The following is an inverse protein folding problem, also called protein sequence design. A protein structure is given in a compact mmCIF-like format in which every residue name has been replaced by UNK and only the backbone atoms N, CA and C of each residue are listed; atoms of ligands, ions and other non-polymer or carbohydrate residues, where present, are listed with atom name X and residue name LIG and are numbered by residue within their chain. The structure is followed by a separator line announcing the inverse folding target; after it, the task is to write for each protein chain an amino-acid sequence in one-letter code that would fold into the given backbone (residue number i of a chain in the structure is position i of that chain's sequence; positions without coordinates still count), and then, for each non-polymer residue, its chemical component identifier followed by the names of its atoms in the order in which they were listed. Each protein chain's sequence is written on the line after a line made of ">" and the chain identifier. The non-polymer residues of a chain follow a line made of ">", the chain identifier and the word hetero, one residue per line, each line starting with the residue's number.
data_IF_953850527511
#
_entry.id   IF_953850527511
#
_cell.length_a   1.000
_cell.length_b   1.000
_cell.length_c   1.000
_cell.angle_alpha   90.00
_cell.angle_beta   90.00
_cell.angle_gamma   90.00
#
_symmetry.space_group_name_H-M   'P 1'
#
loop_
_entity.id
_entity.type
_entity.pdbx_description
1 polymer ?
#
# COMPACT_ATOMS: atom_id res chain seq x y z
N UNK A 1 18.72 -76.93 -20.28
CA UNK A 1 18.17 -76.21 -20.20
C UNK A 1 18.12 -75.11 -19.59
N UNK A 2 18.59 -73.94 -19.19
CA UNK A 2 18.64 -72.95 -18.77
C UNK A 2 17.94 -71.48 -19.18
N UNK A 3 17.05 -71.25 -18.44
CA UNK A 3 16.20 -70.15 -18.81
C UNK A 3 17.02 -68.74 -17.90
N UNK A 4 17.61 -68.00 -18.65
CA UNK A 4 18.03 -66.55 -18.19
C UNK A 4 16.74 -65.56 -18.20
N UNK A 5 16.86 -65.13 -16.83
CA UNK A 5 15.44 -63.95 -17.01
C UNK A 5 16.55 -62.75 -17.25
N UNK A 6 15.45 -62.23 -18.27
CA UNK A 6 16.04 -60.87 -18.24
C UNK A 6 15.42 -59.62 -16.88
N UNK A 7 16.40 -59.03 -16.22
CA UNK A 7 15.68 -57.97 -15.79
C UNK A 7 15.50 -56.33 -16.08
N UNK A 8 14.37 -55.99 -16.55
CA UNK A 8 14.34 -54.48 -17.66
C UNK A 8 14.47 -53.82 -16.28
N UNK A 9 15.27 -52.80 -16.05
CA UNK A 9 15.24 -52.09 -15.37
C UNK A 9 14.80 -50.80 -15.71
N UNK A 10 14.26 -50.49 -14.89
CA UNK A 10 12.63 -49.31 -15.61
C UNK A 10 13.73 -47.74 -15.09
N UNK A 11 14.29 -47.16 -15.82
CA UNK A 11 14.55 -45.73 -15.53
C UNK A 11 13.47 -44.33 -15.37
N UNK A 12 13.38 -44.35 -14.03
CA UNK A 12 12.57 -42.95 -13.50
C UNK A 12 12.99 -41.88 -14.00
N UNK A 13 12.97 -41.05 -15.08
CA UNK A 13 13.33 -40.00 -15.28
C UNK A 13 12.84 -38.56 -14.55
N UNK A 14 13.16 -37.77 -13.42
CA UNK A 14 13.00 -36.62 -12.48
C UNK A 14 13.42 -35.86 -13.35
N UNK A 15 11.47 -35.92 -13.99
CA UNK A 15 11.65 -33.91 -14.67
C UNK A 15 11.63 -33.06 -13.59
N UNK A 16 12.59 -32.66 -13.48
CA UNK A 16 12.59 -31.00 -12.65
C UNK A 16 11.76 -29.91 -13.43
N UNK A 17 10.49 -29.80 -13.10
CA UNK A 17 10.02 -28.63 -13.56
C UNK A 17 10.78 -27.22 -12.80
N UNK A 18 11.09 -26.67 -13.70
CA UNK A 18 11.77 -25.48 -14.11
C UNK A 18 10.45 -24.73 -13.59
N UNK A 19 10.32 -23.87 -12.72
CA UNK A 19 9.28 -23.05 -11.95
C UNK A 19 9.50 -21.85 -12.92
N UNK A 20 8.84 -21.38 -13.76
CA UNK A 20 8.87 -19.96 -14.55
C UNK A 20 9.29 -18.97 -13.33
N UNK A 21 10.65 -18.21 -13.20
CA UNK A 21 10.77 -17.17 -13.13
C UNK A 21 10.32 -16.15 -13.00
N UNK A 22 9.04 -15.62 -12.47
CA UNK A 22 8.42 -14.68 -12.81
C UNK A 22 9.21 -13.40 -12.94
N UNK A 23 9.41 -12.51 -13.58
CA UNK A 23 10.28 -11.47 -14.34
C UNK A 23 10.00 -10.16 -13.26
N UNK A 24 11.18 -9.70 -12.29
CA UNK A 24 10.93 -8.65 -11.63
C UNK A 24 10.55 -7.54 -11.82
N UNK A 25 9.74 -6.67 -11.00
CA UNK A 25 9.44 -5.42 -12.22
C UNK A 25 10.07 -4.64 -12.20
N UNK A 26 10.63 -3.45 -12.85
CA UNK A 26 11.88 -3.20 -12.70
C UNK A 26 11.76 -1.87 -11.36
N UNK A 27 13.10 -1.94 -10.77
CA UNK A 27 13.89 -0.95 -9.52
C UNK A 27 13.15 0.08 -9.71
N UNK A 28 12.38 0.76 -8.76
CA UNK A 28 11.84 1.74 -8.55
C UNK A 28 12.51 2.98 -7.67
N UNK A 29 13.03 2.45 -6.39
CA UNK A 29 13.58 3.56 -5.50
C UNK A 29 15.27 2.45 -5.35
N UNK A 30 15.45 3.90 -4.27
CA UNK A 30 17.23 3.49 -4.31
C UNK A 30 17.68 2.61 -3.50
N UNK A 31 16.07 1.77 -3.02
CA UNK A 31 16.37 -0.02 -1.97
C UNK A 31 17.13 -0.54 -3.11
N UNK A 32 16.61 -0.51 -4.29
CA UNK A 32 17.20 -1.80 -5.05
C UNK A 32 17.51 -1.09 -6.26
N UNK A 33 17.65 0.02 -6.54
CA UNK A 33 18.92 0.89 -8.22
C UNK A 33 20.05 1.79 -7.09
N UNK A 34 21.30 0.84 -6.71
CA UNK A 34 22.10 1.35 -6.03
C UNK A 34 22.64 2.60 -7.13
N UNK A 35 22.49 2.83 -8.22
CA UNK A 35 22.65 3.86 -9.42
C UNK A 35 22.19 5.20 -9.05
N UNK A 36 20.85 5.52 -8.09
CA UNK A 36 19.96 5.88 -8.38
C UNK A 36 20.33 7.21 -7.05
N UNK A 37 21.07 8.53 -7.59
CA UNK A 37 21.74 9.53 -6.77
C UNK A 37 20.18 9.81 -5.98
N UNK A 38 20.93 10.40 -4.56
CA UNK A 38 19.93 11.00 -3.66
C UNK A 38 20.77 11.95 -2.77
N UNK A 39 20.17 12.72 -2.31
CA UNK A 39 20.65 13.47 -0.94
C UNK A 39 19.97 13.21 0.07
N UNK A 40 20.47 13.19 1.30
CA UNK A 40 19.64 12.89 2.87
C UNK A 40 19.11 15.08 3.22
N UNK A 41 17.82 14.58 3.02
CA UNK A 41 17.27 15.68 3.41
C UNK A 41 18.38 16.36 4.87
N UNK A 42 18.09 17.51 5.29
CA UNK A 42 18.68 18.13 6.86
C UNK A 42 17.51 18.89 7.47
N UNK A 43 16.32 18.41 7.08
CA UNK A 43 14.95 18.59 8.09
C UNK A 43 14.04 17.48 7.75
N UNK A 44 13.54 16.83 8.51
CA UNK A 44 12.81 15.53 8.73
C UNK A 44 11.53 15.68 7.98
N UNK A 45 11.12 16.62 7.22
CA UNK A 45 10.24 16.77 6.23
C UNK A 45 10.63 17.87 4.61
N UNK A 46 10.38 17.07 3.83
CA UNK A 46 9.96 18.15 1.92
C UNK A 46 8.73 18.54 1.78
N UNK A 47 8.84 19.72 1.33
CA UNK A 47 7.62 20.31 0.65
C UNK A 47 7.35 19.99 -0.71
N UNK A 48 6.51 18.86 -1.61
CA UNK A 48 6.25 19.00 -2.89
C UNK A 48 5.10 19.81 -3.45
N UNK A 49 5.62 20.42 -4.11
CA UNK A 49 4.42 21.29 -4.86
C UNK A 49 4.28 21.25 -6.40
N UNK A 50 2.85 20.77 -7.00
CA UNK A 50 2.71 20.95 -8.50
C UNK A 50 1.35 21.62 -8.69
N UNK A 51 1.44 22.46 -9.66
CA UNK A 51 0.27 22.85 -9.94
C UNK A 51 -0.53 24.07 -8.15
N UNK A 52 -1.59 23.32 -7.94
CA UNK A 52 -3.15 23.66 -7.27
C UNK A 52 -2.56 22.67 -5.91
N UNK A 53 -1.54 21.64 -6.27
CA UNK A 53 -1.66 20.87 -4.97
C UNK A 53 -0.10 21.16 -3.99
N UNK A 54 -0.14 21.26 -2.86
CA UNK A 54 0.65 21.08 -1.87
C UNK A 54 0.72 19.83 -1.16
N UNK A 55 1.62 19.08 -1.07
CA UNK A 55 2.48 17.93 -0.44
C UNK A 55 3.13 18.23 0.63
N UNK A 56 3.24 17.75 1.86
CA UNK A 56 4.51 17.81 2.91
C UNK A 56 4.75 16.34 3.45
N UNK A 57 5.42 15.82 2.86
CA UNK A 57 6.49 14.30 3.09
C UNK A 57 6.88 14.56 4.34
N UNK A 58 7.18 13.30 5.10
CA UNK A 58 7.85 13.64 6.76
C UNK A 58 8.12 12.02 6.95
N UNK A 59 9.30 12.24 7.45
CA UNK A 59 9.79 10.71 8.01
C UNK A 59 8.94 10.63 9.81
N UNK A 60 9.57 9.63 10.32
CA UNK A 60 8.70 9.23 11.41
C UNK A 60 8.87 9.79 12.93
N UNK A 61 9.79 10.86 12.59
CA UNK A 61 9.75 12.53 13.73
C UNK A 61 9.25 12.92 14.25
N UNK A 62 9.12 13.68 14.93
CA UNK A 62 8.20 14.61 15.48
C UNK A 62 8.57 15.58 14.65
N UNK A 63 7.52 16.72 14.63
CA UNK A 63 7.93 17.66 13.49
C UNK A 63 6.78 18.77 14.43
N UNK A 64 6.58 19.55 14.90
CA UNK A 64 6.23 20.94 15.96
C UNK A 64 6.27 22.03 15.30
N UNK A 65 6.42 22.40 14.10
CA UNK A 65 6.72 23.82 13.84
C UNK A 65 5.17 24.74 12.99
N UNK A 66 6.20 26.02 12.16
CA UNK A 66 5.43 26.40 11.58
C UNK A 66 4.59 25.82 10.50
N UNK A 67 5.33 24.83 10.22
CA UNK A 67 4.85 24.32 8.70
C UNK A 67 3.87 22.96 8.89
N UNK A 68 4.23 22.31 10.24
CA UNK A 68 3.27 21.22 10.57
C UNK A 68 3.09 21.49 11.81
N UNK A 69 2.35 22.33 12.44
CA UNK A 69 2.54 22.18 13.84
C UNK A 69 1.16 21.20 14.33
N UNK A 70 1.83 20.23 15.70
CA UNK A 70 1.26 19.28 16.17
C UNK A 70 1.60 17.99 15.39
N UNK A 71 2.43 17.33 14.85
CA UNK A 71 2.63 16.45 14.26
C UNK A 71 3.90 15.77 15.13
N UNK A 72 2.90 14.35 15.25
CA UNK A 72 3.39 13.78 16.19
C UNK A 72 4.38 12.75 15.64
N UNK A 73 6.05 12.09 16.30
CA UNK A 73 6.65 11.01 16.36
C UNK A 73 5.83 10.13 16.02
N UNK A 74 6.32 8.89 14.55
CA UNK A 74 5.79 7.79 14.70
C UNK A 74 4.59 8.10 13.43
N UNK A 75 4.22 9.32 12.69
CA UNK A 75 3.68 9.03 11.52
C UNK A 75 4.16 9.58 10.52
N UNK A 76 4.62 8.52 9.53
CA UNK A 76 5.65 8.99 8.41
C UNK A 76 4.53 9.37 6.99
N UNK A 77 5.05 9.95 6.60
CA UNK A 77 4.20 9.49 5.13
C UNK A 77 3.87 11.34 4.54
N UNK A 78 2.67 11.38 4.35
CA UNK A 78 1.63 12.69 3.90
C UNK A 78 1.60 13.33 4.84
N UNK A 79 2.16 14.47 5.59
CA UNK A 79 2.01 14.73 7.13
C UNK A 79 0.58 16.03 6.87
N UNK A 80 0.61 16.77 5.56
CA UNK A 80 -0.24 17.70 4.85
C UNK A 80 0.00 17.43 3.46
N UNK A 81 -1.83 17.50 3.09
CA UNK A 81 -1.96 17.63 1.63
C UNK A 81 -3.16 18.87 1.37
N UNK A 82 -2.93 19.72 0.39
CA UNK A 82 -3.44 20.49 0.13
C UNK A 82 -3.47 20.92 -0.91
N UNK A 83 -5.14 21.65 -1.59
CA UNK A 83 -5.18 22.07 -2.63
C UNK A 83 -5.46 23.31 -2.93
N UNK A 84 -5.53 23.70 -4.46
CA UNK A 84 -6.05 25.22 -4.61
C UNK A 84 -5.86 26.61 -3.59
N UNK A 85 -4.40 26.87 -2.86
CA UNK A 85 -4.40 27.34 -2.05
C UNK A 85 -5.22 27.32 -0.51
N UNK A 86 -6.02 26.60 -0.34
CA UNK A 86 -6.54 25.74 1.32
C UNK A 86 -6.18 26.12 1.70
N UNK A 87 -6.36 26.56 3.29
CA UNK A 87 -5.83 26.70 4.44
C UNK A 87 -5.98 25.40 5.38
N UNK A 88 -7.06 24.42 4.95
CA UNK A 88 -7.44 23.38 5.41
C UNK A 88 -6.57 21.67 4.84
N UNK A 89 -5.91 21.68 6.01
CA UNK A 89 -5.16 20.13 5.35
C UNK A 89 -5.83 18.98 5.34
N UNK A 90 -5.74 18.52 4.42
CA UNK A 90 -7.11 17.30 4.31
C UNK A 90 -6.72 15.91 5.54
N UNK A 91 -5.39 15.47 6.01
CA UNK A 91 -5.01 14.87 6.74
C UNK A 91 -5.15 15.54 8.35
N UNK A 92 -5.40 14.35 9.42
CA UNK A 92 -5.13 14.96 10.83
C UNK A 92 -3.82 16.15 11.36
N UNK A 93 -3.47 16.94 11.34
CA UNK A 93 -2.47 17.41 11.73
C UNK A 93 -1.53 16.68 12.95
N UNK A 94 -2.22 16.15 13.29
CA UNK A 94 -1.05 15.17 14.65
C UNK A 94 -0.69 14.03 13.57
N UNK A 95 -0.79 13.79 12.27
CA UNK A 95 -0.97 12.61 12.11
C UNK A 95 -0.80 12.33 10.77
N UNK A 96 -0.77 11.66 9.71
CA UNK A 96 -0.28 11.33 8.62
C UNK A 96 -1.35 10.82 7.52
N UNK A 97 -1.53 10.65 6.29
CA UNK A 97 -1.83 10.22 5.13
C UNK A 97 -0.53 9.02 5.05
N UNK A 98 -1.26 7.84 4.01
CA UNK A 98 -0.18 7.20 3.59
C UNK A 98 0.98 6.67 4.42
N UNK A 99 0.62 6.83 6.04
CA UNK A 99 1.49 6.19 7.20
C UNK A 99 1.83 4.74 6.85
N UNK A 100 2.79 4.18 6.62
CA UNK A 100 2.99 2.98 6.90
C UNK A 100 3.48 2.70 8.33
N UNK A 101 2.17 1.96 8.66
CA UNK A 101 1.71 2.05 10.10
C UNK A 101 2.25 0.61 10.68
N UNK A 102 2.02 -0.63 10.11
CA UNK A 102 1.79 -2.02 10.55
C UNK A 102 2.56 -3.11 9.74
N UNK A 103 3.58 -4.00 10.43
CA UNK A 103 4.19 -4.85 9.94
C UNK A 103 3.29 -6.39 10.32
N UNK A 104 2.69 -7.31 9.68
CA UNK A 104 2.53 -8.29 10.84
C UNK A 104 2.42 -9.94 9.79
N UNK A 105 2.36 -10.84 10.43
CA UNK A 105 2.03 -12.27 9.59
C UNK A 105 0.59 -12.98 10.77
N UNK A 106 0.07 -12.10 11.15
CA UNK A 106 -1.18 -13.20 11.99
C UNK A 106 -0.64 -13.41 13.36
N UNK A 107 0.74 -13.23 13.86
CA UNK A 107 0.95 -14.14 15.07
C UNK A 107 0.81 -13.04 15.73
N UNK A 108 0.26 -13.30 17.20
CA UNK A 108 0.15 -11.98 18.32
C UNK A 108 1.39 -11.45 18.42
N UNK A 109 1.39 -10.31 18.78
CA UNK A 109 2.75 -9.68 19.48
C UNK A 109 2.28 -8.69 19.73
N UNK A 110 3.24 -7.93 20.61
CA UNK A 110 3.36 -7.05 21.60
C UNK A 110 2.99 -5.58 20.28
N UNK A 111 2.20 -4.23 21.01
CA UNK A 111 2.13 -3.49 20.11
C UNK A 111 3.03 -3.14 19.69
N UNK A 112 3.98 -2.74 20.57
CA UNK A 112 5.62 -2.10 19.39
C UNK A 112 5.94 -2.84 18.42
N UNK A 113 5.58 -3.96 18.53
CA UNK A 113 6.33 -4.88 17.60
C UNK A 113 5.32 -4.86 15.91
N UNK A 114 3.88 -4.51 16.54
CA UNK A 114 3.10 -4.59 15.26
C UNK A 114 3.60 -3.32 14.61
N UNK A 115 3.92 -2.47 15.51
CA UNK A 115 3.64 -0.98 15.07
C UNK A 115 5.46 -0.51 14.62
N UNK A 116 5.89 -1.47 14.33
CA UNK A 116 7.63 -1.10 14.00
C UNK A 116 7.97 -0.09 13.17
N UNK A 117 7.36 -0.34 12.07
CA UNK A 117 7.23 0.86 11.12
C UNK A 117 7.51 2.22 11.94
N UNK A 118 6.73 2.81 12.51
CA UNK A 118 6.16 3.84 13.10
C UNK A 118 7.77 4.13 14.49
N UNK A 119 8.34 3.13 14.50
CA UNK A 119 9.72 3.29 15.81
C UNK A 119 10.76 3.31 15.12
N UNK A 120 10.86 2.13 14.01
CA UNK A 120 12.05 2.42 13.55
C UNK A 120 12.58 3.30 12.79
N UNK A 121 13.97 3.55 12.92
CA UNK A 121 14.45 5.07 12.00
C UNK A 121 13.81 5.11 10.85
N UNK A 122 13.40 6.29 10.45
CA UNK A 122 13.20 6.57 8.90
C UNK A 122 14.26 7.60 8.34
N UNK A 123 15.13 7.06 6.99
CA UNK A 123 15.88 8.58 6.15
C UNK A 123 14.86 9.06 5.21
N UNK A 124 14.89 10.19 5.39
CA UNK A 124 14.23 11.50 4.27
C UNK A 124 15.17 11.53 2.99
N UNK A 125 15.23 10.80 1.94
CA UNK A 125 16.30 10.93 1.02
C UNK A 125 15.10 11.87 -0.07
N UNK A 126 16.38 12.99 -0.91
CA UNK A 126 15.63 14.01 -2.03
C UNK A 126 16.19 13.35 -3.02
N UNK A 127 15.07 12.97 -4.01
CA UNK A 127 15.51 12.41 -5.43
C UNK A 127 15.75 13.06 -6.09
N UNK A 128 14.49 14.55 -6.58
CA UNK A 128 14.75 15.77 -7.08
C UNK A 128 13.72 16.66 -6.48
N UNK A 129 13.40 17.45 -7.18
CA UNK A 129 12.52 19.03 -6.89
C UNK A 129 10.99 18.17 -6.65
N UNK A 130 10.79 17.17 -7.46
CA UNK A 130 9.30 16.08 -7.53
C UNK A 130 9.26 14.98 -6.79
N UNK A 131 10.47 14.29 -6.10
CA UNK A 131 10.48 13.09 -5.80
C UNK A 131 11.15 13.11 -4.36
N UNK A 132 10.90 11.82 -3.43
CA UNK A 132 11.03 12.05 -2.00
C UNK A 132 10.97 10.36 -1.84
N UNK A 133 12.08 9.71 -1.02
CA UNK A 133 12.02 8.70 -0.42
C UNK A 133 12.09 8.52 0.69
N UNK A 134 11.60 7.88 1.79
CA UNK A 134 11.57 7.55 2.81
C UNK A 134 11.94 5.70 2.98
N UNK A 135 13.62 6.04 3.61
CA UNK A 135 13.92 4.56 3.71
C UNK A 135 14.08 3.85 5.30
N UNK A 136 13.70 3.15 5.25
CA UNK A 136 13.91 2.55 6.61
C UNK A 136 14.89 1.08 6.32
N UNK A 137 15.82 1.16 7.32
CA UNK A 137 16.86 -0.35 7.49
C UNK A 137 16.01 -1.19 7.81
N UNK A 138 16.42 -2.56 8.01
CA UNK A 138 15.70 -3.66 8.48
C UNK A 138 15.17 -3.64 9.48
N UNK A 139 13.71 -3.59 10.12
CA UNK A 139 13.63 -3.18 11.37
C UNK A 139 13.95 -4.45 12.15
N UNK A 140 13.79 -4.03 13.36
CA UNK A 140 14.44 -5.17 14.61
C UNK A 140 13.81 -6.36 14.93
N UNK A 141 12.69 -6.29 14.59
CA UNK A 141 12.43 -8.00 15.01
C UNK A 141 11.52 -8.38 13.49
N UNK A 142 10.84 -7.73 12.71
CA UNK A 142 10.53 -8.23 11.69
C UNK A 142 11.58 -8.43 10.67
N UNK A 143 12.91 -7.82 10.32
CA UNK A 143 13.67 -7.60 9.61
C UNK A 143 13.19 -7.61 8.29
N UNK A 144 12.34 -6.22 8.34
CA UNK A 144 12.21 -5.98 7.24
C UNK A 144 12.66 -4.63 6.16
N UNK A 145 12.79 -4.59 5.36
CA UNK A 145 14.23 -3.20 4.56
C UNK A 145 12.73 -2.88 3.56
N UNK A 146 12.95 -1.63 3.94
CA UNK A 146 11.40 -0.54 2.70
C UNK A 146 12.38 0.46 2.45
N UNK A 147 11.89 1.12 1.03
CA UNK A 147 11.52 2.37 0.91
C UNK A 147 10.56 2.78 0.19
N UNK A 148 9.96 3.48 0.78
CA UNK A 148 8.37 4.66 0.40
C UNK A 148 8.95 5.79 -0.39
N UNK A 149 9.07 5.87 -2.01
CA UNK A 149 8.60 6.75 -3.04
C UNK A 149 7.51 7.74 -3.06
N UNK A 150 7.67 9.11 -2.89
CA UNK A 150 6.88 9.56 -3.27
C UNK A 150 6.73 10.59 -4.30
N UNK A 151 6.45 10.65 -5.62
CA UNK A 151 6.66 11.62 -6.72
C UNK A 151 5.21 12.36 -7.19
N UNK A 152 5.63 13.80 -7.09
CA UNK A 152 4.02 14.39 -7.46
C UNK A 152 4.17 14.38 -8.72
N UNK A 153 3.46 14.39 -9.14
CA UNK A 153 3.07 13.87 -11.26
C UNK A 153 2.63 15.49 -11.88
N UNK A 154 2.70 15.77 -12.59
CA UNK A 154 2.59 17.03 -13.29
C UNK A 154 1.15 17.69 -13.16
N UNK A 155 -0.19 16.46 -12.56
CA UNK A 155 -1.14 17.12 -12.81
C UNK A 155 -1.16 17.04 -11.38
N UNK A 156 -0.27 17.31 -10.24
CA UNK A 156 -0.42 17.40 -9.05
C UNK A 156 -0.91 15.88 -8.15
N UNK A 157 -1.17 14.53 -9.03
CA UNK A 157 -1.68 13.48 -8.34
C UNK A 157 -0.52 12.66 -7.81
N UNK A 158 -0.21 12.19 -6.94
CA UNK A 158 1.01 11.53 -6.03
C UNK A 158 1.29 10.29 -6.15
N UNK A 159 2.32 9.15 -6.97
CA UNK A 159 2.25 8.06 -7.26
C UNK A 159 3.23 7.89 -5.89
N UNK A 160 3.15 6.59 -4.92
CA UNK A 160 3.60 6.24 -4.13
C UNK A 160 4.08 4.59 -4.47
N UNK A 161 5.18 4.80 -4.81
CA UNK A 161 6.18 3.20 -4.71
C UNK A 161 6.24 2.74 -3.49
N UNK A 162 6.37 1.47 -2.95
CA UNK A 162 6.90 1.11 -2.00
C UNK A 162 7.79 -0.45 -2.44
N UNK A 163 8.69 -0.56 -1.78
CA UNK A 163 9.62 -1.81 -1.98
C UNK A 163 9.97 -1.74 -0.80
N UNK A 164 9.80 -3.46 -0.93
CA UNK A 164 10.95 -4.58 0.37
C UNK A 164 11.25 -5.44 -0.01
N UNK A 165 12.17 -5.41 1.06
CA UNK A 165 13.11 -7.13 1.02
C UNK A 165 12.97 -7.41 2.26
N UNK A 166 12.52 -8.56 2.52
CA UNK A 166 12.55 -9.22 4.28
C UNK A 166 14.13 -9.62 4.35
N UNK A 167 14.57 -9.26 5.02
CA UNK A 167 15.84 -9.63 5.22
C UNK A 167 16.15 -10.94 6.34
N UNK A 168 15.09 -11.39 7.05
CA UNK A 168 15.55 -12.79 8.08
C UNK A 168 14.19 -13.01 7.48
N UNK A 169 13.79 -14.58 8.33
CA UNK A 169 12.90 -15.41 8.32
C UNK A 169 12.41 -14.98 9.67
N UNK A 170 11.16 -14.10 9.88
CA UNK A 170 11.11 -13.98 10.66
C UNK A 170 9.11 -13.95 10.66
N UNK A 171 8.58 -13.88 9.38
CA UNK A 171 7.32 -14.09 9.25
C UNK A 171 6.44 -15.75 9.44
N UNK A 172 6.15 -16.10 10.63
CA UNK A 172 6.16 -17.80 11.02
C UNK A 172 4.88 -17.82 10.47
N UNK A 173 3.73 -17.07 9.57
CA UNK A 173 2.73 -17.80 9.18
C UNK A 173 3.14 -18.00 7.54
N UNK A 174 4.33 -17.57 7.23
CA UNK A 174 4.60 -17.57 5.60
C UNK A 174 4.06 -16.68 4.98
N UNK A 175 3.50 -15.35 5.18
CA UNK A 175 3.75 -14.25 4.75
C UNK A 175 3.86 -12.96 5.01
N UNK A 176 3.86 -11.85 4.57
CA UNK A 176 4.11 -10.42 4.93
C UNK A 176 2.71 -9.56 4.99
N UNK A 177 2.19 -9.26 5.86
CA UNK A 177 0.93 -8.39 5.86
C UNK A 177 1.47 -6.82 6.39
N UNK A 178 1.25 -6.06 5.81
CA UNK A 178 1.63 -4.47 5.18
C UNK A 178 0.75 -3.77 5.31
N UNK A 179 0.26 -2.38 6.04
CA UNK A 179 -0.74 -1.64 6.16
C UNK A 179 -0.43 -0.41 6.43
N UNK A 180 -1.00 0.41 5.49
CA UNK A 180 -1.20 2.05 5.29
C UNK A 180 -2.15 2.35 5.81
N UNK A 181 -2.25 3.68 7.10
CA UNK A 181 -2.86 4.68 7.72
C UNK A 181 -2.98 5.84 6.67
N UNK A 182 -4.50 6.01 6.72
CA UNK A 182 -4.57 8.07 6.13
C UNK A 182 -5.90 8.23 7.23
N UNK A 183 -5.15 9.13 8.21
CA UNK A 183 -6.00 10.55 9.10
C UNK A 183 -6.57 11.36 8.43
N UNK A 184 -8.28 11.25 8.12
CA UNK A 184 -8.84 12.35 7.44
C UNK A 184 -9.27 13.56 8.32
N UNK A 185 -8.94 14.58 8.48
CA UNK A 185 -9.08 15.65 8.90
C UNK A 185 -10.95 15.98 8.98
N UNK A 186 -11.78 15.74 9.45
CA UNK A 186 -13.11 16.29 9.76
C UNK A 186 -13.82 16.30 8.16
N UNK A 187 -14.20 15.10 7.69
CA UNK A 187 -14.34 15.23 6.40
C UNK A 187 -16.37 15.40 6.94
N UNK A 188 -17.16 15.60 5.88
CA UNK A 188 -18.48 15.65 6.03
C UNK A 188 -19.29 14.02 6.20
N UNK A 189 -18.43 13.31 5.60
CA UNK A 189 -18.93 12.01 5.67
C UNK A 189 -17.64 10.84 5.89
N UNK A 190 -17.83 9.95 7.10
CA UNK A 190 -17.01 9.26 7.44
C UNK A 190 -16.93 7.85 6.40
N UNK A 191 -17.70 8.06 5.41
CA UNK A 191 -17.53 6.88 4.18
C UNK A 191 -16.22 6.58 3.07
N UNK A 192 -16.25 5.64 2.79
CA UNK A 192 -15.45 5.23 1.34
C UNK A 192 -16.09 4.61 -0.06
N UNK A 193 -16.20 5.21 -0.96
CA UNK A 193 -17.13 4.94 -2.03
C UNK A 193 -16.04 4.02 -2.73
N UNK A 194 -16.65 3.26 -3.72
CA UNK A 194 -16.15 2.52 -4.85
C UNK A 194 -16.65 1.69 -5.09
N UNK A 195 -16.71 0.74 -6.52
CA UNK A 195 -17.38 -0.03 -7.39
C UNK A 195 -17.08 -1.41 -6.86
N UNK A 196 -18.49 -1.79 -6.57
CA UNK A 196 -18.74 -3.57 -5.76
C UNK A 196 -19.59 -3.95 -6.17
N UNK A 197 -20.17 -4.67 -4.81
CA UNK A 197 -21.18 -5.97 -4.73
C UNK A 197 -21.25 -6.32 -3.41
N UNK A 198 -22.24 -6.44 -3.23
CA UNK A 198 -22.49 -7.37 -1.76
C UNK A 198 -22.47 -8.69 -2.04
N UNK A 199 -21.74 -9.68 -1.14
CA UNK A 199 -21.21 -10.87 -1.72
C UNK A 199 -21.90 -11.94 -2.29
N UNK A 200 -23.36 -11.71 -1.57
CA UNK A 200 -24.27 -12.14 -2.48
C UNK A 200 -24.66 -12.23 -3.60
N UNK A 201 -24.72 -10.70 -3.91
CA UNK A 201 -25.37 -9.56 -5.44
C UNK A 201 -24.75 -10.38 -6.35
N UNK A 202 -24.89 -10.46 -7.59
CA UNK A 202 -24.28 -10.14 -8.80
C UNK A 202 -23.83 -9.44 -9.61
N UNK A 203 -24.29 -7.80 -9.58
CA UNK A 203 -24.65 -6.91 -10.34
C UNK A 203 -23.39 -6.05 -9.61
N UNK A 204 -22.71 -5.19 -10.38
CA UNK A 204 -22.16 -3.98 -9.08
C UNK A 204 -22.27 -2.93 -9.67
N UNK A 205 -22.31 -2.42 -8.64
CA UNK A 205 -22.90 -0.87 -8.59
C UNK A 205 -21.80 -0.06 -7.43
N UNK A 206 -21.88 1.24 -7.12
CA UNK A 206 -21.05 1.85 -6.46
C UNK A 206 -21.97 2.13 -5.03
N UNK A 207 -20.75 1.64 -4.32
CA UNK A 207 -20.79 1.06 -2.74
C UNK A 207 -20.41 2.57 -1.99
N UNK A 208 -21.32 3.21 -0.79
CA UNK A 208 -21.00 3.91 -0.30
C UNK A 208 -21.01 2.65 1.18
N UNK A 209 -19.91 2.65 1.63
CA UNK A 209 -19.02 1.64 3.12
C UNK A 209 -18.74 2.57 4.32
N UNK A 210 -19.72 2.79 5.09
CA UNK A 210 -19.11 2.60 6.85
C UNK A 210 -18.54 1.63 7.27
N UNK A 211 -17.85 2.00 8.21
CA UNK A 211 -17.44 0.71 9.60
C UNK A 211 -18.39 1.27 10.65
N UNK A 212 -19.05 0.40 11.53
CA UNK A 212 -20.18 0.70 12.72
C UNK A 212 -19.06 1.27 13.57
N UNK A 213 -18.13 0.67 13.54
CA UNK A 213 -17.10 1.00 15.00
C UNK A 213 -15.56 0.48 14.42
N UNK A 214 -14.85 0.73 14.89
CA UNK A 214 -13.15 0.50 14.91
C UNK A 214 -13.18 -0.78 14.97
N UNK A 215 -12.55 -1.58 13.62
CA UNK A 215 -11.83 -3.15 13.60
C UNK A 215 -13.51 -3.92 13.39
N UNK A 216 -14.96 -3.41 12.92
CA UNK A 216 -15.88 -4.00 12.34
C UNK A 216 -16.35 -3.65 11.25
N UNK A 217 -16.62 -4.99 10.63
CA UNK A 217 -16.69 -4.62 9.24
C UNK A 217 -16.29 -3.63 8.11
N UNK A 218 -14.63 -3.59 8.38
CA UNK A 218 -13.67 -2.65 8.50
C UNK A 218 -13.15 -2.78 7.10
N UNK A 219 -12.68 -3.86 6.66
CA UNK A 219 -12.12 -4.48 5.39
C UNK A 219 -13.01 -5.23 4.17
N UNK A 220 -12.10 -4.51 2.75
CA UNK A 220 -13.31 -4.65 1.84
C UNK A 220 -12.06 -5.56 0.66
N UNK A 221 -12.38 -6.65 0.64
CA UNK A 221 -11.33 -7.25 -0.59
C UNK A 221 -12.07 -7.49 -1.91
N UNK A 222 -11.31 -7.82 -2.84
CA UNK A 222 -11.67 -8.01 -4.23
C UNK A 222 -12.36 -8.93 -4.38
N UNK A 223 -13.42 -9.01 -5.81
CA UNK A 223 -14.30 -10.30 -5.87
C UNK A 223 -14.16 -11.52 -5.88
N UNK A 224 -12.60 -12.04 -6.22
CA UNK A 224 -12.05 -13.29 -6.56
C UNK A 224 -11.20 -13.68 -5.66
N UNK A 225 -10.99 -12.21 -4.43
CA UNK A 225 -10.48 -13.16 -3.33
C UNK A 225 -11.06 -13.93 -2.12
N UNK A 226 -10.52 -15.02 -2.29
CA UNK A 226 -11.00 -16.33 -1.90
C UNK A 226 -9.73 -16.89 -0.83
N UNK A 227 -8.61 -16.06 -0.90
CA UNK A 227 -7.93 -16.61 0.46
C UNK A 227 -8.51 -16.15 1.78
N UNK A 228 -8.06 -17.34 2.55
CA UNK A 228 -7.62 -17.19 4.20
C UNK A 228 -6.50 -17.06 4.68
N UNK A 229 -6.30 -15.84 5.40
CA UNK A 229 -4.86 -15.97 6.06
C UNK A 229 -4.77 -16.53 7.55
N UNK A 230 -3.97 -17.05 7.47
CA UNK A 230 -3.50 -17.82 9.26
C UNK A 230 -3.42 -16.74 10.01
N UNK A 231 -3.79 -16.78 10.89
CA UNK A 231 -3.56 -16.23 12.70
C UNK A 231 -4.17 -16.63 13.72
N UNK A 232 -3.31 -16.13 14.61
CA UNK A 232 -3.65 -16.86 15.99
C UNK A 232 -5.32 -15.93 16.20
N UNK A 233 -5.67 -16.69 17.34
CA UNK A 233 -6.87 -16.34 17.95
C UNK A 233 -7.37 -15.03 18.95
N UNK A 234 -6.34 -14.29 19.45
CA UNK A 234 -5.97 -13.25 20.22
C UNK A 234 -5.37 -11.98 19.18
N UNK A 235 -4.82 -12.26 18.29
CA UNK A 235 -4.30 -11.22 17.15
C UNK A 235 -4.91 -10.08 17.20
N UNK A 236 -4.48 -8.72 17.47
CA UNK A 236 -5.02 -7.69 18.08
C UNK A 236 -5.47 -6.58 17.08
N UNK A 237 -5.24 -6.96 16.23
CA UNK A 237 -5.26 -5.94 14.88
C UNK A 237 -6.61 -6.34 14.28
N UNK A 238 -7.70 -6.34 15.01
CA UNK A 238 -8.74 -6.31 14.25
C UNK A 238 -9.75 -6.05 12.91
N UNK A 239 -8.44 -4.69 12.43
CA UNK A 239 -9.32 -3.58 11.60
C UNK A 239 -8.72 -4.70 10.14
N UNK A 240 -7.56 -5.70 10.10
CA UNK A 240 -6.95 -6.32 9.16
C UNK A 240 -7.84 -7.71 8.78
N UNK A 241 -8.30 -8.41 9.42
CA UNK A 241 -9.18 -9.40 8.88
C UNK A 241 -10.99 -9.15 9.51
N UNK A 242 -11.25 -8.00 10.01
CA UNK A 242 -12.85 -7.77 9.96
C UNK A 242 -13.80 -7.60 8.13
N UNK A 243 -13.79 -8.61 7.26
CA UNK A 243 -13.95 -8.65 6.31
C UNK A 243 -15.49 -8.15 6.29
N UNK A 244 -15.66 -7.09 5.82
CA UNK A 244 -17.28 -6.53 5.55
C UNK A 244 -18.22 -7.46 4.41
N UNK A 245 -18.87 -7.57 4.33
CA UNK A 245 -19.92 -7.93 2.77
C UNK A 245 -20.30 -7.56 1.54
N UNK A 246 -19.10 -6.49 1.24
CA UNK A 246 -18.91 -5.79 0.69
C UNK A 246 -17.96 -6.51 -0.16
N UNK A 247 -17.59 -5.95 -1.59
CA UNK A 247 -16.64 -6.91 -2.32
C UNK A 247 -16.34 -5.50 -3.92
N UNK A 248 -15.24 -5.05 -3.68
CA UNK A 248 -14.61 -4.23 -4.75
C UNK A 248 -14.05 -5.11 -5.93
N UNK A 249 -14.98 -4.56 -6.99
CA UNK A 249 -14.78 -4.82 -8.39
C UNK A 249 -13.57 -3.92 -9.01
N UNK A 250 -13.49 -3.16 -8.85
CA UNK A 250 -11.94 -1.96 -9.37
C UNK A 250 -10.71 -1.58 -8.15
N UNK A 251 -9.93 -2.38 -8.33
CA UNK A 251 -8.69 -1.57 -6.93
C UNK A 251 -8.70 0.04 -6.92
N UNK A 252 -9.71 0.53 -6.01
CA UNK A 252 -10.11 1.65 -6.45
C UNK A 252 -10.96 2.09 -5.04
N UNK A 253 -10.51 3.06 -4.66
CA UNK A 253 -11.75 4.09 -3.80
C UNK A 253 -11.73 5.63 -3.76
N UNK A 254 -12.35 6.48 -2.68
CA UNK A 254 -12.06 7.29 -2.80
C UNK A 254 -13.17 7.87 -1.56
N UNK A 255 -13.02 9.21 -0.85
CA UNK A 255 -13.72 9.74 0.26
C UNK A 255 -13.57 11.18 -0.02
N UNK A 256 -14.99 11.61 0.26
CA UNK A 256 -15.32 13.06 0.22
C UNK A 256 -14.97 14.03 1.73
N UNK A 257 -14.42 14.71 1.31
CA UNK A 257 -14.12 16.20 2.26
C UNK A 257 -14.10 17.44 2.13
N UNK A 258 -15.03 17.90 2.35
CA UNK A 258 -15.51 19.35 1.58
C UNK A 258 -16.24 18.74 -0.31
N UNK A 259 -15.76 19.85 -0.76
CA UNK A 259 -16.06 19.56 -2.25
C UNK A 259 -14.79 19.12 -2.72
N UNK A 260 -13.62 18.33 -2.31
CA UNK A 260 -12.58 17.80 -2.92
C UNK A 260 -12.75 16.17 -2.81
N UNK A 261 -12.76 14.93 -3.53
CA UNK A 261 -12.73 13.73 -3.53
C UNK A 261 -11.38 13.32 -3.41
N UNK A 262 -10.24 13.13 -2.14
CA UNK A 262 -9.19 12.13 -1.88
C UNK A 262 -9.52 10.50 -2.52
N UNK A 263 -9.26 10.39 -3.63
CA UNK A 263 -9.00 9.15 -4.59
C UNK A 263 -7.43 8.24 -4.28
N UNK A 264 -7.69 7.39 -3.96
CA UNK A 264 -6.65 6.03 -3.64
C UNK A 264 -7.07 4.99 -4.55
N UNK A 265 -6.01 4.76 -5.42
CA UNK A 265 -5.70 3.89 -7.00
C UNK A 265 -5.02 3.30 -6.86
N UNK A 266 -4.96 1.77 -7.15
CA UNK A 266 -3.80 0.56 -7.16
C UNK A 266 -3.92 -0.14 -8.52
N UNK A 267 -2.11 -0.71 -8.48
CA UNK A 267 -2.58 -1.76 -9.53
C UNK A 267 -3.24 -3.02 -9.21
N UNK A 268 -3.73 -3.51 -10.44
CA UNK A 268 -4.94 -5.17 -9.68
C UNK A 268 -3.85 -6.07 -9.06
N UNK A 269 -3.09 -6.12 -9.65
CA UNK A 269 -1.60 -7.13 -9.24
C UNK A 269 -0.95 -7.22 -7.98
N UNK A 270 -1.18 -6.00 -7.57
CA UNK A 270 -1.14 -5.83 -6.06
C UNK A 270 -1.90 -5.96 -4.89
N UNK A 271 -3.52 -6.57 -5.70
CA UNK A 271 -4.47 -6.99 -5.09
C UNK A 271 -4.59 -6.71 -3.36
N UNK A 272 -4.95 -5.61 -3.78
CA UNK A 272 -4.84 -4.63 -2.26
C UNK A 272 -5.63 -4.68 -1.59
N UNK A 273 -6.07 -5.05 0.05
CA UNK A 273 -7.39 -4.58 0.41
C UNK A 273 -7.63 -3.19 0.74
N UNK A 274 -9.05 -3.16 1.08
CA UNK A 274 -9.07 -1.77 1.11
C UNK A 274 -9.54 -1.87 2.77
N UNK A 275 -9.69 -0.40 3.51
CA UNK A 275 -9.46 -1.06 4.84
C UNK A 275 -10.42 0.96 5.23
N UNK A 276 -10.81 0.69 6.37
CA UNK A 276 -11.53 2.11 7.09
C UNK A 276 -11.56 1.71 8.71
N UNK A 277 -12.04 2.81 8.80
CA UNK A 277 -12.41 3.10 10.66
C UNK A 277 -12.99 4.40 10.96
N UNK A 278 -14.13 4.59 11.63
CA UNK A 278 -15.04 5.94 11.68
C UNK A 278 -14.24 6.58 12.63
N UNK A 279 -12.96 6.46 13.11
CA UNK A 279 -12.48 6.97 14.34
C UNK A 279 -10.54 6.88 14.65
N UNK A 280 -10.32 6.31 13.39
CA UNK A 280 -8.53 6.02 13.31
C UNK A 280 -8.47 7.56 13.72
N UNK A 281 -8.39 8.48 13.43
CA UNK A 281 -7.80 10.00 13.42
C UNK A 281 -8.32 10.64 15.40
N UNK A 282 -9.29 10.13 15.48
CA UNK A 282 -9.98 10.67 16.70
C UNK A 282 -11.34 10.48 16.21
N UNK A 283 -12.05 11.64 16.98
CA UNK A 283 -13.70 11.74 17.25
C UNK A 283 -13.81 12.48 15.96
N UNK A 284 -14.60 12.43 14.90
CA UNK A 284 -14.94 13.01 13.51
C UNK A 284 -13.72 12.54 12.80
N UNK A 285 -12.89 12.12 13.00
CA UNK A 285 -11.19 11.90 12.10
C UNK A 285 -11.23 10.56 11.53
N UNK A 286 -12.16 10.19 10.16
CA UNK A 286 -11.82 8.26 10.12
C UNK A 286 -10.74 8.43 9.33
N UNK A 287 -10.28 6.48 9.53
CA UNK A 287 -9.26 6.56 8.69
C UNK A 287 -9.52 5.66 7.34
N UNK A 288 -8.99 5.98 6.35
CA UNK A 288 -9.23 5.90 5.15
C UNK A 288 -7.87 4.86 4.56
N UNK A 289 -7.81 3.50 4.99
CA UNK A 289 -6.53 2.56 4.55
C UNK A 289 -6.57 1.53 3.80
N UNK A 290 -5.51 0.89 3.50
CA UNK A 290 -5.18 -0.13 2.65
C UNK A 290 -3.99 -1.29 3.32
N UNK A 291 -4.48 -2.00 2.70
CA UNK A 291 -3.82 -3.30 3.18
C UNK A 291 -2.81 -4.09 1.82
N UNK A 292 -1.65 -4.44 1.97
CA UNK A 292 -0.92 -5.14 1.11
C UNK A 292 -0.16 -6.75 2.05
N UNK A 293 -0.88 -7.89 1.25
CA UNK A 293 -0.23 -8.94 1.73
C UNK A 293 0.60 -9.84 0.38
N UNK A 294 1.63 -10.11 1.27
CA UNK A 294 2.86 -10.57 0.19
C UNK A 294 2.79 -12.36 0.46
N UNK A 295 1.93 -13.00 -0.28
CA UNK A 295 1.79 -14.39 -0.05
C UNK A 295 2.79 -15.17 0.62
N UNK A 296 3.69 -16.07 0.78
CA UNK A 296 4.67 -17.13 0.35
C UNK A 296 6.15 -16.41 0.21
N UNK A 297 6.43 -15.50 1.45
CA UNK A 297 7.48 -14.06 1.02
C UNK A 297 8.59 -15.69 0.63
N UNK A 298 9.68 -14.58 0.24
CA UNK A 298 10.77 -15.32 0.43
C UNK A 298 12.25 -14.23 0.68
N UNK A 299 13.43 -14.24 2.02
CA UNK A 299 14.39 -14.13 2.37
C UNK A 299 15.22 -13.29 0.54
N UNK A 300 15.57 -12.38 1.39
CA UNK A 300 16.33 -11.83 0.27
C UNK A 300 15.58 -11.08 -1.31
N UNK A 301 14.10 -11.61 -0.79
CA UNK A 301 13.45 -11.19 -2.55
C UNK A 301 12.59 -9.75 -2.75
N UNK A 302 13.00 -9.05 -3.20
CA UNK A 302 12.20 -8.00 -3.64
C UNK A 302 10.98 -8.08 -4.08
N UNK A 303 10.15 -6.83 -2.90
CA UNK A 303 8.55 -6.96 -3.63
C UNK A 303 8.29 -5.67 -3.69
N UNK A 304 7.23 -5.46 -4.48
CA UNK A 304 6.57 -3.81 -4.84
C UNK A 304 5.34 -3.46 -5.15
N UNK A 305 5.20 -2.74 -4.25
CA UNK A 305 3.52 -2.03 -4.37
C UNK A 305 3.64 -0.40 -5.40
N UNK A 306 2.52 -0.58 -5.87
CA UNK A 306 2.32 1.26 -6.44
C UNK A 306 1.36 1.75 -6.39
N UNK A 307 1.14 2.62 -5.88
CA UNK A 307 -0.39 3.14 -5.83
C UNK A 307 -0.34 4.98 -6.67
N UNK A 308 -1.62 5.72 -6.55
CA UNK A 308 -1.29 6.87 -6.51
C UNK A 308 -2.91 7.65 -5.75
N UNK A 309 -2.51 8.75 -4.95
CA UNK A 309 -3.17 9.67 -4.77
C UNK A 309 -3.92 10.44 -5.47
N UNK A 310 -4.84 11.06 -5.81
CA UNK A 310 -5.33 12.11 -6.36
C UNK A 310 -5.96 13.29 -5.54
N UNK A 311 -6.02 14.37 -5.77
CA UNK A 311 -7.31 15.29 -5.11
C UNK A 311 -7.76 15.72 -6.30
N UNK A 312 -9.23 15.47 -6.34
CA UNK A 312 -10.06 16.14 -7.44
C UNK A 312 -11.27 16.78 -6.88
N UNK A 313 -11.70 17.92 -7.76
CA UNK A 313 -13.23 18.19 -7.47
C UNK A 313 -14.35 17.14 -7.03
N UNK A 314 -15.11 17.41 -6.22
CA UNK A 314 -16.28 16.38 -6.17
C UNK A 314 -17.71 16.44 -6.79
N UNK A 315 -18.39 15.84 -7.55
CA UNK A 315 -19.35 16.63 -7.80
C UNK A 315 -20.70 15.22 -7.66
N UNK A 316 -20.05 14.28 -8.55
CA UNK A 316 -20.73 12.75 -7.89
C UNK A 316 -19.42 11.90 -8.12
N UNK A 317 -20.24 10.40 -7.70
CA UNK A 317 -18.87 9.25 -8.01
C UNK A 317 -18.73 9.02 -9.58
N UNK A 318 -19.12 9.00 -10.50
CA UNK A 318 -19.34 9.18 -11.74
C UNK A 318 -18.22 9.99 -12.38
N UNK A 319 -18.59 11.30 -12.06
CA UNK A 319 -16.99 12.15 -11.81
C UNK A 319 -15.90 12.44 -11.61
N UNK A 320 -15.86 11.56 -10.55
CA UNK A 320 -14.61 10.64 -9.69
C UNK A 320 -14.04 9.42 -11.10
N UNK A 321 -14.97 9.05 -11.21
CA UNK A 321 -14.65 7.75 -11.48
C UNK A 321 -13.75 8.27 -13.48
N UNK A 322 -14.31 9.07 -14.06
CA UNK A 322 -14.06 9.99 -14.99
C UNK A 322 -12.44 10.73 -14.81
N UNK A 323 -12.67 11.64 -14.05
CA UNK A 323 -10.96 12.16 -13.44
C UNK A 323 -9.90 11.16 -13.00
N UNK A 324 -9.97 10.36 -12.45
CA UNK A 324 -9.44 9.28 -12.28
C UNK A 324 -8.90 8.37 -13.06
N UNK A 325 -9.52 8.23 -14.07
CA UNK A 325 -9.38 6.85 -15.63
C UNK A 325 -8.21 7.38 -16.01
N UNK A 326 -7.78 8.17 -16.26
CA UNK A 326 -5.98 7.69 -16.30
C UNK A 326 -5.46 7.49 -16.07
N UNK A 327 -5.15 7.72 -14.45
CA UNK A 327 -4.55 7.07 -13.54
C UNK A 327 -4.91 5.82 -13.82
N UNK A 328 -5.70 5.26 -13.06
CA UNK A 328 -6.34 3.86 -13.38
C UNK A 328 -5.62 3.20 -14.41
N UNK A 329 -5.92 3.46 -15.70
CA UNK A 329 -5.58 2.92 -16.92
C UNK A 329 -3.57 3.02 -16.76
N UNK A 330 -3.09 3.82 -16.37
CA UNK A 330 -1.38 3.84 -16.08
C UNK A 330 -1.32 2.92 -15.17
N UNK A 331 -1.86 2.46 -14.24
CA UNK A 331 -1.93 1.57 -13.32
C UNK A 331 -1.60 -0.03 -13.49
N UNK A 332 -3.34 0.01 -14.32
CA UNK A 332 -3.30 -1.44 -14.71
C UNK A 332 -2.11 -1.79 -16.28
N UNK A 333 -1.52 -0.37 -17.22
CA UNK A 333 -0.49 -0.77 -17.94
C UNK A 333 0.64 -1.46 -17.24
N UNK A 334 1.17 -0.76 -16.30
CA UNK A 334 2.31 -1.17 -15.41
C UNK A 334 2.42 -3.11 -15.49
N UNK A 335 0.92 -3.13 -14.91
CA UNK A 335 0.85 -4.71 -15.10
C UNK A 335 1.29 -5.76 -16.64
N UNK A 336 1.19 -5.17 -17.09
CA UNK A 336 1.10 -5.81 -18.67
C UNK A 336 2.79 -5.82 -19.57
N UNK A 337 3.30 -5.03 -19.15
CA UNK A 337 5.04 -4.72 -19.53
C UNK A 337 5.49 -5.99 -18.74
N UNK A 338 5.21 -7.09 -17.77
CA UNK A 338 5.19 -8.11 -17.37
C UNK A 338 5.24 -9.43 -18.10
N UNK A 339 4.78 -9.29 -19.29
CA UNK A 339 4.58 -10.68 -19.77
C UNK A 339 4.95 -11.02 -21.14
N UNK A 340 5.84 -10.18 -21.48
CA UNK A 340 6.35 -10.75 -23.41
C UNK A 340 7.64 -11.22 -22.91
N UNK A 341 7.79 -12.89 -23.55
CA UNK A 341 8.66 -13.15 -23.60
C UNK A 341 9.39 -12.86 -24.38
N UNK A 342 11.00 -11.85 -24.56
CA UNK A 342 11.67 -11.79 -25.09
C UNK A 342 11.86 -13.34 -25.84
N UNK A 343 11.40 -13.23 -27.51
CA UNK A 343 12.57 -13.68 -28.35
C UNK A 343 13.43 -13.97 -28.81
N UNK A 344 14.26 -14.54 -28.46
CA UNK A 344 15.71 -14.40 -28.61
C UNK A 344 16.03 -15.56 -29.05
N UNK A 345 16.00 -14.93 -30.73
CA UNK A 345 16.53 -15.46 -31.97
C UNK A 345 17.10 -16.41 -31.94
N UNK A 346 16.67 -17.91 -32.82
CA UNK A 346 18.24 -18.48 -33.58
C UNK A 346 19.25 -17.86 -34.30
N UNK A 347 19.79 -17.91 -33.87
CA UNK A 347 21.18 -18.52 -34.69
C UNK A 347 22.43 -18.87 -33.97
#
# INVERSE_FOLDING_TARGET
>A
MVERFLIGGVAVGLLLANSPTLAQAPARTTLVNPSQSYRVAKTDYVVLNRGEVEAVIVNNAAVDDGKLPGHRGGYSGIASLKRGGANKNLFVPSYAGLNFEHIHDGTSQPREILFEPRHALMELRVIDASTVELYQAPTPTWGLESATRYAILADGTIEMTFECIPRRDTFRNGYIGLFWASYIHQPESLAIHFRGRRKEESNTSWIRATSPRHGAAATHVHLDDARVWKRDNDFPLSLVYNRSNYRYADPFYFGVNEDLALVFMFRPQDEIRLSQSPSGGGVGNPAWDFQWMIPQYEVGRRYQMVMRLQVVPYEDSESVWIRSAPHRKALASDAVQKGEPTSRDSR
#
